data_IF_816575482619
#
_entry.id   IF_816575482619
#
_cell.length_a   1.000
_cell.length_b   1.000
_cell.length_c   1.000
_cell.angle_alpha   90.00
_cell.angle_beta   90.00
_cell.angle_gamma   90.00
#
_symmetry.space_group_name_H-M   'P 1'
#
loop_
_entity.id
_entity.type
_entity.pdbx_description
1 polymer ?
#
# COMPACT_ATOMS: atom_id res chain seq x y z
N UNK A 1 20.29 1.30 -0.22
CA UNK A 1 18.98 1.60 -0.25
C UNK A 1 18.17 0.15 -0.52
N UNK A 2 17.19 0.02 -0.03
CA UNK A 2 16.03 -1.46 -0.07
C UNK A 2 15.74 -1.39 -0.49
N UNK A 3 15.69 -0.10 -1.44
CA UNK A 3 14.42 -0.14 -2.57
C UNK A 3 15.07 0.83 -4.04
N UNK A 4 14.18 0.37 -4.99
CA UNK A 4 15.05 1.95 -6.23
C UNK A 4 14.94 2.69 -6.22
N UNK A 5 15.01 3.82 -6.67
CA UNK A 5 15.34 4.99 -6.33
C UNK A 5 13.37 5.68 -6.77
N UNK A 6 13.14 4.73 -8.04
CA UNK A 6 11.34 4.81 -8.58
C UNK A 6 10.63 4.18 -7.47
N UNK A 7 10.75 3.24 -6.47
CA UNK A 7 10.21 2.75 -6.00
C UNK A 7 9.53 3.73 -4.73
N UNK A 8 11.19 4.30 -4.14
CA UNK A 8 11.36 5.18 -3.18
C UNK A 8 10.53 6.25 -3.17
N UNK A 9 10.48 6.91 -4.54
CA UNK A 9 9.70 8.26 -4.98
C UNK A 9 8.27 8.09 -4.95
N UNK A 10 7.37 6.59 -5.82
CA UNK A 10 6.77 6.46 -5.32
C UNK A 10 6.39 6.24 -4.06
N UNK A 11 6.66 5.59 -2.84
CA UNK A 11 5.89 4.97 -1.68
C UNK A 11 5.92 6.43 -0.59
N UNK A 12 7.13 7.09 -0.90
CA UNK A 12 7.30 8.67 -0.18
C UNK A 12 6.09 9.13 -0.95
N UNK A 13 5.94 9.30 -1.47
CA UNK A 13 4.39 10.62 -2.21
C UNK A 13 3.20 9.90 -1.71
N UNK A 14 3.06 8.46 -1.50
CA UNK A 14 2.54 7.64 -1.13
C UNK A 14 2.22 8.20 0.49
N UNK A 15 3.35 8.03 1.14
CA UNK A 15 3.46 8.46 2.71
C UNK A 15 3.21 9.79 3.12
N UNK A 16 3.84 10.75 1.94
CA UNK A 16 3.59 12.48 2.18
C UNK A 16 2.24 12.28 2.15
N UNK A 17 1.24 11.91 1.57
CA UNK A 17 -0.60 12.20 0.80
C UNK A 17 -0.93 11.61 1.85
N UNK A 18 -1.02 10.44 2.11
CA UNK A 18 -1.76 9.38 3.02
C UNK A 18 -1.54 9.34 4.27
N UNK A 19 0.17 9.27 4.75
CA UNK A 19 0.16 9.03 6.11
C UNK A 19 1.41 9.87 6.69
N UNK A 20 1.11 11.48 6.65
CA UNK A 20 1.99 12.46 6.51
C UNK A 20 2.09 12.72 7.93
N UNK A 21 1.94 11.70 9.07
CA UNK A 21 2.69 11.82 10.72
C UNK A 21 3.94 11.58 10.51
N UNK A 22 3.82 10.15 9.72
CA UNK A 22 4.61 9.33 9.72
C UNK A 22 5.53 8.83 8.54
N UNK A 23 5.46 10.43 7.45
CA UNK A 23 5.93 10.24 6.49
C UNK A 23 7.40 10.03 5.84
N UNK A 24 8.18 11.17 7.18
CA UNK A 24 9.79 10.84 7.71
C UNK A 24 10.47 10.08 7.62
N UNK A 25 9.24 9.14 8.83
CA UNK A 25 10.09 8.12 9.39
C UNK A 25 9.93 6.77 8.09
N UNK A 26 8.74 6.56 7.75
CA UNK A 26 9.02 5.88 6.85
C UNK A 26 9.93 6.32 5.71
N UNK A 27 10.22 7.20 5.28
CA UNK A 27 11.66 7.39 4.06
C UNK A 27 12.70 7.45 4.65
N UNK A 28 12.49 7.42 5.47
CA UNK A 28 14.29 6.97 6.50
C UNK A 28 14.11 5.61 6.17
N UNK A 29 13.63 4.71 6.95
CA UNK A 29 13.24 3.30 6.42
C UNK A 29 13.67 2.50 5.18
N UNK A 30 13.09 3.12 4.25
CA UNK A 30 13.67 2.95 2.80
C UNK A 30 14.76 3.14 2.26
N UNK A 31 15.16 4.80 3.19
CA UNK A 31 16.58 5.51 2.38
C UNK A 31 17.77 4.18 3.16
N UNK A 32 17.29 3.45 4.24
CA UNK A 32 18.14 2.18 3.94
C UNK A 32 19.06 2.20 5.94
N UNK A 33 18.37 1.95 6.32
CA UNK A 33 18.80 0.74 7.71
C UNK A 33 17.75 -0.64 7.91
N UNK A 34 18.02 -1.67 7.58
CA UNK A 34 17.33 -3.08 7.75
C UNK A 34 16.83 -3.04 9.33
N UNK A 35 17.70 -2.72 10.21
CA UNK A 35 17.69 -2.84 11.64
C UNK A 35 16.27 -1.89 12.44
N UNK A 36 16.05 -0.87 11.27
CA UNK A 36 15.26 -0.23 12.11
C UNK A 36 13.24 -0.67 11.48
N UNK A 37 13.52 -1.55 11.03
CA UNK A 37 12.16 -2.28 10.30
C UNK A 37 11.72 -3.46 11.83
N UNK A 38 12.50 -3.93 12.44
CA UNK A 38 12.39 -4.67 13.67
C UNK A 38 11.58 -3.87 14.97
N UNK A 39 11.79 -2.78 15.12
CA UNK A 39 11.10 -1.99 15.88
C UNK A 39 9.70 -0.87 15.77
N UNK A 40 9.37 -1.49 14.54
CA UNK A 40 8.29 -0.94 13.90
C UNK A 40 6.77 -1.81 13.80
N UNK A 41 5.85 -1.42 14.20
CA UNK A 41 4.37 -2.33 13.71
C UNK A 41 4.09 -1.10 13.31
N UNK A 42 3.98 -2.00 11.87
CA UNK A 42 3.29 -1.14 10.55
C UNK A 42 2.09 -0.32 10.60
N UNK A 43 1.18 -2.02 11.13
CA UNK A 43 -0.21 -1.41 11.26
C UNK A 43 -0.47 -0.21 12.15
N UNK A 44 0.62 0.23 13.17
CA UNK A 44 0.20 1.50 13.85
C UNK A 44 0.59 2.61 13.30
N UNK A 45 1.29 2.58 11.79
CA UNK A 45 1.54 3.71 11.02
C UNK A 45 0.03 3.90 10.09
N UNK A 46 -0.57 3.09 9.82
CA UNK A 46 -1.69 3.64 9.16
C UNK A 46 -2.22 4.94 9.73
N UNK A 47 -2.64 5.45 8.88
CA UNK A 47 -2.94 7.11 8.95
C UNK A 47 -5.06 6.86 9.51
N UNK A 48 -5.31 5.50 9.75
CA UNK A 48 -6.91 5.02 9.67
C UNK A 48 -6.35 3.94 10.42
N UNK A 49 -7.83 3.58 11.26
CA UNK A 49 -7.97 2.14 11.47
C UNK A 49 -8.44 1.30 10.41
N UNK A 50 -7.82 0.88 9.94
CA UNK A 50 -7.75 -0.21 8.48
C UNK A 50 -9.08 -1.54 9.38
N UNK A 51 -9.29 -1.54 10.30
CA UNK A 51 -10.84 -2.72 11.03
C UNK A 51 -12.28 -1.79 10.40
N UNK A 52 -12.38 -0.56 10.99
CA UNK A 52 -13.53 0.29 11.09
C UNK A 52 -14.05 1.22 9.80
N UNK A 53 -12.73 0.98 8.69
CA UNK A 53 -13.14 1.93 7.62
C UNK A 53 -13.30 1.79 6.82
N UNK A 54 -13.78 0.40 6.10
CA UNK A 54 -13.91 -0.32 4.76
C UNK A 54 -15.49 0.58 4.65
N UNK A 55 -15.60 1.49 2.86
CA UNK A 55 -17.12 2.02 2.86
C UNK A 55 -17.93 1.09 2.57
N UNK A 56 -19.11 1.27 3.06
CA UNK A 56 -19.98 0.31 3.52
C UNK A 56 -20.78 -0.21 2.12
N UNK A 57 -20.75 -1.33 1.89
CA UNK A 57 -22.02 -2.34 0.46
C UNK A 57 -20.96 -2.46 -0.36
N UNK A 58 -19.58 -2.40 -0.69
CA UNK A 58 -18.38 -3.02 -1.39
C UNK A 58 -17.68 -3.97 -0.75
N UNK A 59 -17.33 -5.22 -1.48
CA UNK A 59 -16.26 -6.24 -1.27
C UNK A 59 -14.95 -6.00 -1.92
N UNK A 60 -13.89 -6.60 -0.94
CA UNK A 60 -12.49 -6.23 -0.86
C UNK A 60 -12.24 -6.58 -2.39
N UNK A 61 -12.43 -7.47 -3.01
CA UNK A 61 -12.19 -7.30 -4.20
C UNK A 61 -12.62 -6.79 -5.52
N UNK A 62 -13.70 -6.29 -5.22
CA UNK A 62 -14.81 -5.40 -6.18
C UNK A 62 -13.41 -4.21 -5.87
N UNK A 63 -13.24 -3.42 -4.66
CA UNK A 63 -12.28 -2.27 -4.46
C UNK A 63 -10.91 -2.68 -4.84
N UNK A 64 -10.52 -3.59 -5.04
CA UNK A 64 -9.07 -3.89 -5.47
C UNK A 64 -8.99 -3.78 -7.22
N UNK A 65 -10.24 -4.61 -7.78
CA UNK A 65 -10.80 -4.21 -9.08
C UNK A 65 -11.10 -2.74 -9.50
N UNK A 66 -11.53 -1.68 -8.92
CA UNK A 66 -11.74 -0.43 -9.16
C UNK A 66 -10.64 0.24 -8.84
N UNK A 67 -9.75 0.26 -8.36
CA UNK A 67 -8.58 0.53 -8.09
C UNK A 67 -7.40 0.41 -8.56
N UNK A 68 -7.44 -0.94 -9.33
CA UNK A 68 -6.71 -1.05 -10.84
C UNK A 68 -7.03 -0.83 -11.97
N UNK A 69 -8.47 -0.47 -12.44
CA UNK A 69 -9.03 0.07 -12.88
C UNK A 69 -8.80 1.41 -13.15
N UNK A 70 -8.95 2.31 -12.19
CA UNK A 70 -8.65 3.69 -12.09
C UNK A 70 -7.03 4.04 -12.33
N UNK A 71 -6.33 3.07 -11.97
CA UNK A 71 -4.72 3.41 -12.36
C UNK A 71 -4.46 3.53 -13.56
N UNK A 72 -5.17 2.18 -14.14
CA UNK A 72 -4.95 1.97 -15.42
C UNK A 72 -5.63 2.99 -16.77
N UNK A 73 -6.60 3.81 -16.14
CA UNK A 73 -7.26 4.74 -16.59
C UNK A 73 -6.40 5.72 -16.89
N UNK A 74 -4.84 5.83 -15.39
CA UNK A 74 -3.93 6.71 -15.86
C UNK A 74 -2.66 6.40 -16.35
N UNK A 75 -2.79 5.50 -17.73
CA UNK A 75 -1.85 4.14 -18.05
C UNK A 75 -0.82 4.25 -16.65
N UNK A 76 -0.85 3.68 -15.83
CA UNK A 76 -0.19 2.89 -14.95
C UNK A 76 -0.09 1.59 -15.10
N UNK A 77 0.67 1.13 -15.27
CA UNK A 77 1.17 -0.17 -15.82
C UNK A 77 1.54 -1.43 -14.20
N UNK A 78 1.89 -0.68 -13.36
CA UNK A 78 2.54 -1.14 -11.91
C UNK A 78 2.14 -0.61 -10.51
N UNK A 79 2.10 -1.02 -9.50
CA UNK A 79 1.62 -0.66 -8.80
C UNK A 79 2.85 -0.84 -7.62
N UNK A 80 3.38 -0.78 -6.36
CA UNK A 80 4.73 -0.67 -5.87
C UNK A 80 4.17 -1.07 -4.25
N UNK A 81 4.37 -2.15 -4.14
CA UNK A 81 3.80 -3.10 -2.68
C UNK A 81 4.84 -2.87 -1.82
N UNK A 82 4.83 -2.54 -0.78
CA UNK A 82 5.42 -2.67 0.22
C UNK A 82 5.25 -3.63 1.35
N UNK A 83 5.60 -4.99 1.58
CA UNK A 83 5.14 -5.60 2.24
C UNK A 83 5.80 -5.99 3.10
N UNK A 84 5.21 -6.10 4.61
CA UNK A 84 5.81 -5.43 5.78
C UNK A 84 5.63 -6.51 7.14
N UNK A 85 5.29 -7.92 6.76
CA UNK A 85 4.98 -9.10 7.53
C UNK A 85 6.07 -9.19 8.16
N UNK A 86 5.82 -10.33 9.50
CA UNK A 86 6.62 -10.59 10.31
C UNK A 86 8.08 -11.19 9.88
N UNK A 87 8.09 -12.06 8.88
CA UNK A 87 9.05 -12.61 8.31
C UNK A 87 10.16 -11.95 8.17
N UNK A 88 10.16 -11.02 7.07
CA UNK A 88 10.75 -10.18 5.97
C UNK A 88 10.27 -8.46 5.75
N UNK A 89 10.74 -7.63 5.47
CA UNK A 89 9.70 -6.34 4.86
C UNK A 89 10.55 -6.82 3.18
N UNK A 90 9.42 -6.43 2.67
CA UNK A 90 10.03 -6.70 1.04
C UNK A 90 9.31 -5.57 0.28
N UNK A 91 10.34 -4.78 -0.79
CA UNK A 91 9.42 -4.05 -1.71
C UNK A 91 9.10 -4.73 -3.53
N UNK A 92 7.92 -4.39 -3.54
CA UNK A 92 7.92 -5.51 -4.89
C UNK A 92 7.39 -4.17 -5.91
N UNK A 93 7.15 -3.92 -7.46
CA UNK A 93 6.75 -3.97 -8.55
C UNK A 93 5.96 -4.99 -9.03
N UNK A 94 4.43 -4.65 -8.68
CA UNK A 94 3.31 -5.72 -8.98
C UNK A 94 2.26 -5.08 -10.48
N UNK A 95 3.01 -6.06 -11.27
CA UNK A 95 1.96 -5.81 -12.54
C UNK A 95 0.15 -5.55 -12.03
N UNK A 96 -0.39 -4.71 -12.86
CA UNK A 96 -1.58 -4.08 -12.41
C UNK A 96 -2.17 -5.60 -12.33
N UNK A 97 -2.71 -6.17 -13.64
CA UNK A 97 -3.44 -7.55 -13.77
C UNK A 97 -2.98 -8.89 -12.86
N UNK A 98 -1.91 -8.88 -12.38
CA UNK A 98 -1.71 -9.69 -10.53
C UNK A 98 -1.65 -8.55 -9.68
N UNK A 99 -2.62 -7.86 -9.41
CA UNK A 99 -2.61 -7.15 -8.23
C UNK A 99 -4.06 -7.72 -7.26
N UNK A 100 -5.23 -8.28 -8.06
CA UNK A 100 -6.21 -9.07 -7.45
C UNK A 100 -5.86 -10.28 -7.13
N UNK A 101 -4.93 -10.79 -7.74
CA UNK A 101 -4.56 -12.42 -7.33
C UNK A 101 -3.44 -12.24 -6.43
N UNK A 102 -2.92 -11.01 -5.77
CA UNK A 102 -1.55 -10.67 -4.74
C UNK A 102 -2.55 -10.33 -3.57
N UNK A 103 -3.76 -9.07 -3.68
CA UNK A 103 -3.95 -9.13 -2.60
C UNK A 103 -5.50 -9.63 -2.16
N UNK A 104 -6.04 -10.59 -2.98
CA UNK A 104 -7.65 -10.92 -2.92
C UNK A 104 -7.75 -12.29 -3.03
N UNK A 105 -6.58 -12.74 -3.28
CA UNK A 105 -5.91 -14.80 -3.51
C UNK A 105 -6.63 -15.38 -2.19
N UNK A 106 -6.86 -16.37 -2.88
CA UNK A 106 -7.55 -17.29 -1.60
C UNK A 106 -6.30 -18.38 -0.84
N UNK A 107 -5.23 -18.28 -1.44
CA UNK A 107 -3.48 -18.99 -0.75
C UNK A 107 -3.52 -18.48 0.71
N UNK A 108 -3.11 -19.42 1.19
CA UNK A 108 -2.07 -18.56 2.55
C UNK A 108 -1.21 -18.39 2.70
N UNK A 109 -0.12 -18.67 0.80
CA UNK A 109 0.81 -17.13 1.07
C UNK A 109 0.25 -16.00 0.11
N UNK A 110 -0.74 -15.96 -0.41
CA UNK A 110 -1.50 -14.43 -1.18
C UNK A 110 -2.11 -13.85 0.26
N UNK A 111 -2.44 -14.29 1.31
CA UNK A 111 -3.50 -13.90 2.24
C UNK A 111 -2.64 -12.85 3.32
N UNK A 112 -1.66 -12.99 3.43
CA UNK A 112 -0.96 -12.20 4.49
C UNK A 112 0.08 -11.23 4.09
N UNK A 113 0.02 -10.05 3.18
CA UNK A 113 0.62 -9.04 2.86
C UNK A 113 0.00 -8.05 3.97
N UNK A 114 0.65 -8.17 4.85
CA UNK A 114 0.60 -6.64 5.97
C UNK A 114 1.30 -5.88 4.84
N UNK A 115 0.36 -4.66 4.38
CA UNK A 115 1.30 -3.55 3.99
C UNK A 115 0.53 -2.56 3.21
N UNK A 116 1.23 -1.83 2.16
CA UNK A 116 0.37 -0.89 1.51
C UNK A 116 1.22 -1.36 0.33
N UNK A 117 0.01 -0.62 -0.96
CA UNK A 117 0.27 -0.97 -2.34
C UNK A 117 0.11 0.55 -2.92
N UNK A 118 1.03 1.48 -3.32
CA UNK A 118 0.98 2.83 -4.34
C UNK A 118 0.44 2.31 -5.41
N UNK A 119 -0.63 2.43 -6.27
CA UNK A 119 -1.41 2.12 -7.36
C UNK A 119 -0.48 3.85 -8.15
N UNK A 120 -1.07 5.48 -7.86
CA UNK A 120 -0.88 6.25 -8.36
C UNK A 120 0.05 7.35 -7.44
N UNK A 121 1.30 7.49 -7.43
CA UNK A 121 2.01 7.87 -6.48
C UNK A 121 1.30 9.17 -5.48
N UNK A 122 0.91 9.12 -4.51
CA UNK A 122 0.17 10.05 -4.01
C UNK A 122 -1.33 10.48 -4.29
N UNK A 123 -1.42 9.24 -4.86
CA UNK A 123 -2.93 9.38 -5.29
C UNK A 123 -3.89 8.96 -4.74
N UNK A 124 -3.09 7.15 -4.65
CA UNK A 124 -4.24 6.36 -4.91
C UNK A 124 -3.51 4.93 -4.52
N UNK A 125 -3.80 4.68 -3.17
CA UNK A 125 -3.35 3.90 -2.69
C UNK A 125 -3.99 2.37 -1.81
N UNK A 126 -3.63 1.24 -1.60
CA UNK A 126 -4.51 0.06 -1.17
C UNK A 126 -3.53 -0.15 0.48
N UNK A 127 -4.38 -0.42 1.44
CA UNK A 127 -3.70 -0.74 2.52
C UNK A 127 -4.15 -2.17 2.91
N UNK A 128 -3.68 -3.19 3.71
CA UNK A 128 -3.69 -4.48 4.44
C UNK A 128 -3.32 -5.10 5.34
N UNK A 129 -3.95 -5.95 6.23
CA UNK A 129 -3.25 -6.22 7.61
C UNK A 129 -3.55 -7.69 7.57
N UNK A 130 -3.14 -8.38 8.67
CA UNK A 130 -2.88 -9.79 8.92
C UNK A 130 -3.90 -10.48 9.44
N UNK A 131 -4.90 -9.21 10.23
CA UNK A 131 -6.15 -9.25 10.95
C UNK A 131 -7.00 -9.44 9.83
N UNK A 132 -7.49 -9.27 8.50
CA UNK A 132 -8.39 -8.67 7.67
C UNK A 132 -8.41 -7.67 7.91
N UNK A 133 -8.17 -6.49 8.15
CA UNK A 133 -8.64 -5.06 8.12
C UNK A 133 -7.99 -4.66 6.54
N UNK A 134 -8.61 -3.44 5.31
CA UNK A 134 -8.40 -3.50 4.39
C UNK A 134 -8.62 -2.01 3.98
N UNK A 135 -8.01 -1.22 3.22
CA UNK A 135 -8.52 0.35 3.03
C UNK A 135 -7.71 0.85 1.61
N UNK A 136 -9.01 1.23 1.34
CA UNK A 136 -9.08 2.11 0.06
C UNK A 136 -8.51 3.95 0.11
N UNK A 137 -7.24 4.31 -0.16
CA UNK A 137 -7.31 5.50 -0.07
C UNK A 137 -7.31 5.98 -1.25
N UNK A 138 -8.29 7.16 -2.07
CA UNK A 138 -7.87 8.00 -3.05
C UNK A 138 -8.20 9.63 -3.01
N UNK A 139 -6.85 9.82 -3.21
CA UNK A 139 -7.31 11.90 -3.36
C UNK A 139 -8.19 11.88 -4.18
N UNK A 140 -9.33 12.47 -3.41
CA UNK A 140 -10.77 13.58 -3.97
C UNK A 140 -9.46 14.63 -4.64
N UNK A 141 -9.71 14.96 -6.20
CA UNK A 141 -9.31 16.35 -6.45
C UNK A 141 -9.98 17.45 -6.43
N UNK A 142 -9.65 17.96 -5.03
CA UNK A 142 -10.23 19.40 -4.91
C UNK A 142 -10.80 20.02 -6.14
N UNK A 143 -12.03 20.18 -6.11
CA UNK A 143 -12.87 20.65 -7.05
C UNK A 143 -11.94 22.20 -6.74
N UNK A 144 -11.56 22.17 -8.07
CA UNK A 144 -10.97 23.89 -8.74
C UNK A 144 -12.25 25.16 -8.80
#
# INVERSE_FOLDING_TARGET
MIVSEEQYGQLNAMFKSFAPLYAERWGKLLAGKAAGWQKIQPWRAWPVDVFDSMPDGIAWPAMVEMAARDAAGQKVKKGVLLACGHSSSCVEDVPLSALIERLCGTKSETRLLEGFVSLVPGELALATNHEGGCWLMKKTKKEK
#
